data_IF_120930742564
#
_entry.id   IF_120930742564
#
_cell.length_a   1.000
_cell.length_b   1.000
_cell.length_c   1.000
_cell.angle_alpha   90.00
_cell.angle_beta   90.00
_cell.angle_gamma   90.00
#
_symmetry.space_group_name_H-M   'P 1'
#
loop_
_entity.id
_entity.type
_entity.pdbx_description
1 polymer ?
#
# COMPACT_ATOMS: atom_id res chain seq x y z
N UNK A 1 1.29 -9.95 22.77
CA UNK A 1 2.73 -10.33 22.01
C UNK A 1 2.01 -11.12 20.57
N UNK A 2 1.07 -11.85 20.08
CA UNK A 2 0.70 -12.41 19.14
C UNK A 2 0.27 -11.85 18.12
N UNK A 3 -0.32 -10.54 18.19
CA UNK A 3 -1.15 -9.71 17.10
C UNK A 3 0.16 -8.76 16.02
N UNK A 4 1.29 -8.77 17.12
CA UNK A 4 2.80 -7.68 17.10
C UNK A 4 3.56 -8.54 15.62
N UNK A 5 3.71 -9.52 15.86
CA UNK A 5 4.10 -10.82 15.25
C UNK A 5 3.31 -11.47 14.07
N UNK A 6 2.05 -11.23 13.81
CA UNK A 6 1.79 -11.47 12.87
C UNK A 6 2.06 -10.05 11.56
N UNK A 7 1.30 -9.16 11.91
CA UNK A 7 2.07 -8.15 11.38
C UNK A 7 3.07 -8.07 10.94
N UNK A 8 4.32 -8.19 11.46
CA UNK A 8 5.52 -8.69 10.87
C UNK A 8 5.67 -9.42 9.80
N UNK A 9 5.17 -10.72 10.16
CA UNK A 9 5.15 -11.76 9.43
C UNK A 9 4.48 -11.46 7.94
N UNK A 10 3.13 -10.80 8.05
CA UNK A 10 2.59 -10.52 7.08
C UNK A 10 3.80 -9.34 6.17
N UNK A 11 4.83 -8.25 6.44
CA UNK A 11 5.17 -7.44 6.11
C UNK A 11 6.61 -8.21 5.10
N UNK A 12 7.27 -9.11 6.19
CA UNK A 12 7.97 -10.22 5.64
C UNK A 12 7.84 -10.64 4.40
N UNK A 13 6.75 -11.66 4.84
CA UNK A 13 6.24 -12.20 3.24
C UNK A 13 5.58 -11.33 2.18
N UNK A 14 5.31 -9.92 2.34
CA UNK A 14 4.93 -9.25 1.05
C UNK A 14 6.64 -9.03 0.63
N UNK A 15 7.83 -8.26 1.26
CA UNK A 15 8.81 -8.29 0.84
C UNK A 15 9.11 -9.55 0.11
N UNK A 16 8.97 -10.85 0.61
CA UNK A 16 9.63 -11.80 0.22
C UNK A 16 8.75 -12.43 -0.92
N UNK A 17 7.72 -11.86 -1.10
CA UNK A 17 7.03 -12.05 -2.45
C UNK A 17 7.52 -11.25 -3.77
N UNK A 18 7.52 -10.05 -3.54
CA UNK A 18 7.88 -8.85 -4.44
C UNK A 18 9.24 -8.39 -4.30
N UNK A 19 10.46 -8.99 -4.01
CA UNK A 19 12.14 -8.82 -3.91
C UNK A 19 12.32 -9.08 -5.22
N UNK A 20 13.20 -8.36 -5.73
CA UNK A 20 13.91 -8.47 -7.29
C UNK A 20 12.99 -7.95 -8.30
N UNK A 21 11.91 -8.01 -7.81
CA UNK A 21 10.81 -7.70 -8.89
C UNK A 21 11.12 -6.13 -9.67
N UNK A 22 10.88 -5.77 -10.48
CA UNK A 22 11.09 -4.70 -10.93
C UNK A 22 9.78 -4.17 -11.01
N UNK A 23 9.63 -2.76 -11.10
CA UNK A 23 8.13 -1.74 -11.12
C UNK A 23 8.06 -2.23 -12.67
N UNK A 24 6.06 -2.87 -12.45
CA UNK A 24 5.39 -2.77 -13.86
C UNK A 24 4.26 -2.68 -13.49
N UNK A 25 3.71 -1.57 -13.96
CA UNK A 25 2.16 -1.44 -14.22
C UNK A 25 1.19 -2.40 -14.79
N UNK A 26 0.14 -2.78 -13.41
CA UNK A 26 -0.73 -4.04 -13.37
C UNK A 26 0.11 -5.27 -13.23
N UNK A 27 0.63 -5.51 -12.80
CA UNK A 27 1.75 -6.54 -12.42
C UNK A 27 2.60 -6.67 -11.16
N UNK A 28 3.30 -5.38 -10.73
CA UNK A 28 3.94 -5.43 -9.69
C UNK A 28 4.40 -4.05 -9.91
N UNK A 29 3.27 -3.26 -9.06
CA UNK A 29 2.94 -1.99 -8.71
C UNK A 29 2.21 -1.72 -7.10
N UNK A 30 2.21 -0.55 -6.70
CA UNK A 30 1.70 -0.06 -5.48
C UNK A 30 0.65 -1.01 -4.77
N UNK A 31 -0.63 -0.90 -5.97
CA UNK A 31 -1.96 -1.23 -6.00
C UNK A 31 -1.74 -3.27 -5.58
N UNK A 32 -0.99 -4.18 -6.16
CA UNK A 32 -0.66 -4.91 -6.08
C UNK A 32 -0.29 -5.32 -5.24
N UNK A 33 1.16 -4.85 -4.66
CA UNK A 33 1.67 -4.75 -3.03
C UNK A 33 0.46 -4.72 -1.81
N UNK A 34 -0.40 -3.72 -2.10
CA UNK A 34 -1.05 -3.62 -0.73
C UNK A 34 -2.19 -4.34 -1.13
N UNK A 35 -2.42 -5.10 -2.23
CA UNK A 35 -3.70 -6.43 -1.89
C UNK A 35 -3.32 -7.47 -1.75
N UNK A 36 -2.15 -8.04 -1.95
CA UNK A 36 -1.39 -8.92 -1.45
C UNK A 36 -1.12 -9.02 0.02
N UNK A 37 -0.68 -7.53 0.81
CA UNK A 37 -0.10 -7.26 2.12
C UNK A 37 -1.33 -7.52 2.91
N UNK A 38 -2.31 -7.00 2.26
CA UNK A 38 -3.87 -7.35 2.86
C UNK A 38 -4.18 -8.68 3.06
N UNK A 39 -3.91 -9.39 2.04
CA UNK A 39 -4.41 -10.89 2.22
C UNK A 39 -3.27 -11.79 3.10
N UNK A 40 -2.24 -11.12 3.41
CA UNK A 40 -0.73 -11.91 4.55
C UNK A 40 -1.73 -11.41 5.65
N UNK A 41 -2.64 -10.74 5.99
CA UNK A 41 -3.19 -9.85 6.79
C UNK A 41 -4.87 -11.16 7.48
N UNK A 42 -4.71 -11.49 6.39
CA UNK A 42 -6.10 -12.43 6.38
C UNK A 42 -7.18 -11.41 5.81
N UNK A 43 -7.04 -10.39 5.35
CA UNK A 43 -7.85 -9.44 5.02
C UNK A 43 -8.09 -9.87 3.54
N UNK A 44 -9.57 -10.26 2.61
CA UNK A 44 -10.05 -10.19 1.36
C UNK A 44 -10.55 -8.36 1.35
N UNK A 45 -9.54 -7.79 0.84
CA UNK A 45 -9.97 -6.44 0.70
C UNK A 45 -10.81 -6.29 -0.42
N UNK A 46 -12.24 -5.70 0.05
CA UNK A 46 -13.21 -4.98 -0.56
C UNK A 46 -12.79 -4.98 -1.84
N UNK A 47 -13.39 -5.30 -3.22
CA UNK A 47 -12.76 -5.42 -4.55
C UNK A 47 -12.53 -4.25 -5.48
N UNK A 48 -12.28 -2.91 -4.74
CA UNK A 48 -12.38 -1.65 -5.35
C UNK A 48 -11.06 -1.95 -6.17
N UNK A 49 -9.60 -1.92 -5.91
CA UNK A 49 -8.59 -1.97 -6.64
C UNK A 49 -8.66 -3.30 -7.65
N UNK A 50 -9.15 -4.24 -7.35
CA UNK A 50 -9.59 -5.78 -8.27
C UNK A 50 -10.26 -5.14 -9.68
N UNK A 51 -11.65 -4.38 -8.76
CA UNK A 51 -12.57 -4.03 -9.84
C UNK A 51 -12.36 -3.17 -11.35
N UNK A 52 -10.80 -2.90 -11.05
CA UNK A 52 -10.16 -1.77 -12.26
C UNK A 52 -10.43 -1.98 -13.28
N UNK A 53 -10.06 -3.54 -13.50
CA UNK A 53 -10.12 -4.11 -14.65
C UNK A 53 -8.16 -3.92 -15.45
N UNK A 54 -7.42 -4.68 -16.01
CA UNK A 54 -6.19 -4.78 -16.64
C UNK A 54 -5.78 -3.06 -16.43
N UNK A 55 -4.50 -3.19 -16.45
CA UNK A 55 -3.69 -1.59 -17.05
C UNK A 55 -2.02 -1.69 -16.77
N UNK A 56 -1.42 -1.11 -17.91
CA UNK A 56 -0.26 -1.56 -18.37
C UNK A 56 0.93 0.17 -18.57
N UNK A 57 0.51 0.65 -17.84
CA UNK A 57 0.77 2.19 -17.94
C UNK A 57 0.12 2.90 -17.03
N UNK A 58 0.68 3.96 -16.51
CA UNK A 58 0.58 5.01 -15.69
C UNK A 58 -0.84 5.75 -15.69
N UNK A 59 -0.95 5.97 -17.23
CA UNK A 59 -2.08 7.00 -17.36
C UNK A 59 -3.80 5.26 -17.46
N UNK A 60 -3.35 4.75 -18.12
CA UNK A 60 -3.81 3.24 -18.01
C UNK A 60 -4.34 2.85 -16.36
N UNK A 61 -3.68 3.30 -15.63
CA UNK A 61 -3.75 3.00 -13.87
C UNK A 61 -4.73 4.63 -13.17
N UNK A 62 -4.47 5.43 -13.65
CA UNK A 62 -5.36 6.30 -13.60
C UNK A 62 -6.99 6.22 -14.15
N UNK A 63 -7.35 5.67 -15.56
CA UNK A 63 -8.34 5.40 -15.89
C UNK A 63 -8.80 4.25 -15.06
N UNK A 64 -8.21 3.60 -14.75
CA UNK A 64 -8.70 1.94 -13.99
C UNK A 64 -9.30 2.30 -12.57
N UNK A 65 -8.20 3.59 -11.84
CA UNK A 65 -8.80 3.72 -10.48
C UNK A 65 -10.37 4.80 -10.71
N UNK A 66 -10.25 5.39 -11.42
CA UNK A 66 -11.70 6.22 -12.36
C UNK A 66 -12.38 5.19 -12.19
N UNK A 67 -12.47 4.21 -13.10
CA UNK A 67 -13.59 3.46 -13.09
C UNK A 67 -13.89 2.43 -12.06
N UNK A 68 -13.33 2.27 -11.06
CA UNK A 68 -13.70 1.91 -9.82
C UNK A 68 -14.30 2.95 -8.92
N UNK A 69 -14.66 4.09 -9.43
CA UNK A 69 -15.28 4.90 -8.90
C UNK A 69 -14.66 5.98 -8.40
N UNK A 70 -12.68 5.97 -8.01
CA UNK A 70 -11.86 6.61 -6.99
C UNK A 70 -11.30 7.70 -7.43
N UNK A 71 -11.16 8.91 -7.01
CA UNK A 71 -10.26 10.27 -7.80
C UNK A 71 -8.64 9.80 -7.37
N UNK A 72 -8.87 9.26 -6.34
CA UNK A 72 -6.92 8.79 -6.22
C UNK A 72 -7.07 7.59 -4.69
N UNK A 73 -5.86 6.94 -4.98
CA UNK A 73 -5.61 5.83 -4.14
C UNK A 73 -5.91 6.54 -2.69
N UNK A 74 -5.87 7.50 -1.82
CA UNK A 74 -6.45 7.70 -0.80
C UNK A 74 -8.10 8.11 -0.92
N UNK A 75 -8.70 8.24 -1.56
CA UNK A 75 -10.13 7.53 -1.82
C UNK A 75 -10.55 6.36 -2.21
N UNK A 76 -9.41 5.45 -2.67
CA UNK A 76 -9.75 4.16 -2.91
C UNK A 76 -9.45 3.37 -1.46
N UNK A 77 -8.61 4.00 -0.66
CA UNK A 77 -8.45 3.28 0.60
C UNK A 77 -9.27 3.63 1.65
N UNK A 78 -10.34 4.77 1.40
CA UNK A 78 -10.78 4.89 2.24
C UNK A 78 -12.30 3.88 2.19
N UNK A 79 -12.36 3.98 0.66
CA UNK A 79 -13.90 3.10 0.43
C UNK A 79 -13.75 1.88 1.13
N UNK A 80 -12.39 1.17 1.33
CA UNK A 80 -12.00 -0.14 2.11
C UNK A 80 -12.55 -0.30 2.84
N UNK A 81 -13.05 0.88 4.14
CA UNK A 81 -13.38 1.05 5.19
C UNK A 81 -12.12 0.64 6.15
N UNK A 82 -10.72 0.69 6.17
CA UNK A 82 -10.10 0.85 6.50
C UNK A 82 -9.88 2.39 7.97
N UNK A 83 -10.14 2.02 8.82
CA UNK A 83 -9.42 3.73 9.68
C UNK A 83 -8.35 4.17 9.34
N UNK A 84 -8.51 5.65 8.99
CA UNK A 84 -7.56 6.57 9.22
C UNK A 84 -7.10 6.39 10.18
N UNK A 85 -5.81 6.55 10.37
CA UNK A 85 -4.81 6.99 11.84
C UNK A 85 -3.63 8.07 11.70
N UNK A 86 -3.61 8.58 13.20
CA UNK A 86 -2.14 9.71 12.73
C UNK A 86 -1.14 8.63 12.37
N UNK A 87 -0.14 9.53 11.63
CA UNK A 87 1.46 8.50 11.60
C UNK A 87 2.02 8.26 12.74
N UNK A 88 2.06 8.93 13.71
CA UNK A 88 2.63 8.59 15.04
C UNK A 88 1.83 7.55 15.76
N UNK A 89 0.77 6.88 15.18
CA UNK A 89 0.53 5.56 15.94
C UNK A 89 0.28 4.75 14.66
N UNK A 90 1.30 4.83 13.49
CA UNK A 90 1.70 3.40 12.66
C UNK A 90 2.11 2.17 13.60
N UNK A 91 1.89 1.46 12.77
CA UNK A 91 1.92 -0.31 12.98
C UNK A 91 2.76 -1.16 11.97
N UNK A 92 3.79 -1.98 12.05
CA UNK A 92 3.90 -2.73 11.16
C UNK A 92 2.91 -2.88 10.26
N UNK A 93 2.48 -3.21 9.00
CA UNK A 93 1.31 -3.59 7.79
C UNK A 93 0.52 -2.61 8.42
N UNK A 94 0.35 -1.48 8.75
CA UNK A 94 -0.47 -0.61 8.08
C UNK A 94 -0.35 0.47 6.59
N UNK A 95 -1.27 0.52 6.13
CA UNK A 95 -0.77 1.08 4.77
C UNK A 95 -0.52 2.39 5.00
N UNK A 96 0.30 3.13 3.90
CA UNK A 96 0.64 4.43 3.86
C UNK A 96 0.44 5.09 2.61
N UNK A 97 0.16 5.98 2.38
CA UNK A 97 0.26 7.12 1.19
C UNK A 97 1.64 8.16 1.44
N UNK A 98 2.39 8.71 0.92
CA UNK A 98 3.09 9.52 0.40
C UNK A 98 3.33 10.30 -1.16
N UNK A 99 3.56 11.52 -1.02
CA UNK A 99 3.53 12.18 -1.63
C UNK A 99 4.48 11.46 -2.91
N UNK A 100 4.34 11.19 -4.07
CA UNK A 100 4.96 10.46 -5.56
C UNK A 100 5.16 11.41 -6.29
N UNK A 101 5.92 10.94 -7.18
CA UNK A 101 6.45 11.94 -8.66
C UNK A 101 5.32 11.83 -9.36
N UNK A 102 5.49 12.44 -10.54
CA UNK A 102 4.77 12.30 -12.11
C UNK A 102 3.29 13.09 -11.86
N UNK A 103 2.78 13.35 -10.44
CA UNK A 103 0.99 13.63 -10.10
C UNK A 103 0.66 12.38 -9.72
N UNK A 104 1.82 11.39 -8.98
CA UNK A 104 1.10 10.34 -8.75
C UNK A 104 1.65 10.02 -6.74
N UNK A 105 0.41 9.78 -6.26
CA UNK A 105 0.80 9.05 -5.06
C UNK A 105 1.16 7.54 -4.60
N UNK A 106 2.37 8.01 -3.73
CA UNK A 106 3.08 6.43 -3.31
C UNK A 106 2.37 5.70 -2.67
N UNK A 107 1.79 4.56 -2.74
CA UNK A 107 0.97 3.80 -1.53
C UNK A 107 1.89 2.58 -1.46
N UNK A 108 2.04 2.09 -0.11
CA UNK A 108 3.14 1.56 0.62
C UNK A 108 2.79 0.83 1.78
N UNK A 109 3.40 0.13 2.65
CA UNK A 109 3.19 -0.90 3.67
C UNK A 109 4.06 -0.18 4.41
N UNK A 110 3.62 0.23 5.96
CA UNK A 110 4.57 0.50 6.66
C UNK A 110 5.17 -0.92 7.42
N UNK A 111 6.72 -0.81 7.44
CA UNK A 111 7.40 -1.66 7.84
C UNK A 111 7.82 -1.52 9.38
N UNK A 112 7.63 -0.33 10.04
CA UNK A 112 8.44 -0.11 11.25
C UNK A 112 9.53 0.65 11.22
N UNK A 113 9.28 1.77 12.53
CA UNK A 113 10.71 2.34 13.25
C UNK A 113 11.20 3.91 11.94
N UNK A 114 9.89 4.23 11.30
CA UNK A 114 9.70 5.01 10.14
C UNK A 114 10.14 4.69 8.94
N UNK A 115 10.46 3.32 8.78
CA UNK A 115 10.29 2.78 7.20
C UNK A 115 9.07 1.95 6.49
N UNK A 116 8.99 2.76 5.36
CA UNK A 116 7.67 1.97 4.39
C UNK A 116 8.61 0.87 3.51
N UNK A 117 7.72 -0.28 3.17
CA UNK A 117 8.01 -1.07 2.04
C UNK A 117 7.33 -0.16 0.61
N UNK A 118 7.99 0.32 -0.35
CA UNK A 118 7.58 1.26 -1.18
C UNK A 118 8.68 0.71 -2.39
N UNK A 119 7.80 1.25 -3.86
CA UNK A 119 8.89 1.68 -5.44
C UNK A 119 9.62 2.99 -5.08
N UNK A 120 10.47 3.04 -5.12
CA UNK A 120 11.54 4.57 -5.38
C UNK A 120 12.09 4.43 -6.31
N UNK A 121 12.34 5.85 -7.21
CA UNK A 121 13.01 6.34 -8.65
C UNK A 121 14.34 5.60 -8.92
N UNK A 122 15.37 5.60 -7.70
CA UNK A 122 16.76 5.36 -7.20
C UNK A 122 16.34 3.90 -6.41
N UNK A 123 15.43 2.92 -6.73
CA UNK A 123 15.84 1.72 -6.63
C UNK A 123 14.90 0.98 -7.78
N UNK A 124 15.71 0.14 -8.05
CA UNK A 124 15.39 -1.01 -9.24
C UNK A 124 14.10 -1.53 -9.09
N UNK A 125 13.75 -2.20 -7.95
CA UNK A 125 12.67 -2.90 -7.19
C UNK A 125 11.86 -2.41 -5.91
N UNK A 126 11.00 -3.08 -5.51
CA UNK A 126 9.88 -2.77 -4.33
C UNK A 126 11.39 -2.69 -3.30
N UNK A 127 11.70 -1.05 -2.60
CA UNK A 127 12.54 -1.24 -1.50
C UNK A 127 11.88 -0.88 -0.34
N UNK A 128 12.97 -1.24 0.88
CA UNK A 128 12.76 -0.25 2.16
C UNK A 128 13.32 1.09 2.17
N UNK A 129 11.97 2.05 2.47
CA UNK A 129 12.80 3.66 2.48
C UNK A 129 12.21 3.91 3.86
N UNK A 130 13.31 4.88 4.15
CA UNK A 130 12.90 5.53 5.30
C UNK A 130 12.04 6.51 4.90
N UNK A 131 11.03 7.38 5.59
CA UNK A 131 10.40 8.33 5.68
C UNK A 131 11.06 9.25 6.36
N UNK A 132 11.42 10.59 5.61
CA UNK A 132 12.29 11.73 5.71
C UNK A 132 11.36 13.11 6.62
N UNK A 133 10.10 12.80 6.29
CA UNK A 133 8.95 13.65 7.29
C UNK A 133 7.42 12.85 7.20
N UNK A 134 7.52 12.06 8.64
CA UNK A 134 6.46 11.62 9.23
C UNK A 134 5.07 11.98 8.56
N UNK A 135 5.42 13.25 8.61
CA UNK A 135 3.90 14.21 8.70
C UNK A 135 3.07 14.47 7.11
N UNK A 136 3.98 13.77 5.88
CA UNK A 136 3.42 13.99 4.93
C UNK A 136 2.83 12.50 4.51
N UNK A 137 2.86 11.66 5.12
CA UNK A 137 2.65 10.60 5.36
C UNK A 137 0.59 10.45 5.69
N UNK A 138 -0.24 10.03 5.04
CA UNK A 138 -1.70 9.56 5.40
C UNK A 138 -1.77 7.80 5.42
N UNK A 139 -1.88 7.59 6.85
CA UNK A 139 -2.19 5.71 6.79
C UNK A 139 -3.44 5.35 7.80
N UNK A 140 -3.73 4.51 7.23
CA UNK A 140 -4.71 3.41 7.23
C UNK A 140 -4.02 2.34 7.99
N UNK A 141 -5.08 2.10 9.39
CA UNK A 141 -4.97 0.82 9.94
C UNK A 141 -5.26 -0.54 9.39
N UNK A 142 -4.67 -1.61 9.27
CA UNK A 142 -5.04 -2.54 8.07
C UNK A 142 -5.71 -3.62 9.05
N UNK A 143 -6.98 -2.79 10.06
CA UNK A 143 -7.53 -3.75 10.96
C UNK A 143 -8.76 -3.21 10.96
N UNK A 144 -10.16 -4.04 10.67
CA UNK A 144 -11.16 -3.85 10.39
C UNK A 144 -11.75 -3.15 11.99
N UNK A 145 -12.46 -2.10 12.23
CA UNK A 145 -13.31 -2.31 13.66
C UNK A 145 -13.96 -3.73 14.00
N UNK A 146 -13.44 -4.43 14.91
CA UNK A 146 -14.78 -5.21 15.41
C UNK A 146 -15.45 -4.67 15.85
N UNK A 147 -16.88 -5.23 14.73
CA UNK A 147 -18.31 -4.98 15.26
C UNK A 147 -18.40 -5.86 17.14
#
# INVERSE_FOLDING_TARGET
MADIQRRIDAVNATREHFEGRPFSWGTTDCAKVAVFHLRQLGKVPPFGLAKAGPYKTALGAKRALKRAGHASLAAALDSVGLPRIAPAYSLPGDLVINPGADGWEALAVYAGNGAILTFHEHAECLAMVRVADPNNMQVWRAEWPKH
#
